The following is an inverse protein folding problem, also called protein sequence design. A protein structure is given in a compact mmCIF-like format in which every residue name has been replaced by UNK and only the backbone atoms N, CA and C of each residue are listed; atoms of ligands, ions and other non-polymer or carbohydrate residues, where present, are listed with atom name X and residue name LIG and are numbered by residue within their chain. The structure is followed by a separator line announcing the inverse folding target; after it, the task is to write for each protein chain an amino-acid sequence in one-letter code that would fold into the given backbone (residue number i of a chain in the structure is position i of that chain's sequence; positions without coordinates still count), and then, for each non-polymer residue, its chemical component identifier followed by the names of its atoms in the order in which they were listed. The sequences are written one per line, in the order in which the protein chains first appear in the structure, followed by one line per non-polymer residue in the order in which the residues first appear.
data_IF_794837430799
#
_entry.id   IF_794837430799
#
_cell.length_a   1.000
_cell.length_b   1.000
_cell.length_c   1.000
_cell.angle_alpha   90.00
_cell.angle_beta   90.00
_cell.angle_gamma   90.00
#
_symmetry.space_group_name_H-M   'P 1'
#
loop_
_entity.id
_entity.type
_entity.pdbx_description
1 polymer ?
#
# COMPACT_ATOMS: atom_id res chain seq x y z
N UNK A 1 -34.09 -21.20 -54.49
CA UNK A 1 -33.59 -20.32 -55.28
C UNK A 1 -32.39 -19.94 -54.82
N UNK A 2 -31.46 -20.24 -55.56
CA UNK A 2 -30.07 -19.19 -55.07
C UNK A 2 -29.68 -18.45 -56.57
N UNK A 3 -28.58 -17.20 -56.60
CA UNK A 3 -27.38 -17.13 -55.38
C UNK A 3 -27.28 -15.54 -56.12
N UNK A 4 -26.13 -15.33 -55.19
CA UNK A 4 -24.93 -14.07 -55.62
C UNK A 4 -25.23 -12.93 -54.85
N UNK A 5 -24.64 -11.91 -54.02
CA UNK A 5 -23.48 -12.11 -54.39
C UNK A 5 -22.78 -10.99 -52.50
N UNK A 6 -21.56 -11.54 -51.76
CA UNK A 6 -20.49 -11.17 -51.90
C UNK A 6 -19.78 -10.06 -52.34
N UNK A 7 -19.45 -9.19 -50.89
CA UNK A 7 -19.05 -8.16 -50.86
C UNK A 7 -17.63 -8.17 -49.81
N UNK A 8 -16.42 -8.45 -49.39
CA UNK A 8 -15.69 -8.60 -48.35
C UNK A 8 -14.79 -7.09 -48.42
N UNK A 9 -15.45 -6.51 -47.68
CA UNK A 9 -14.93 -5.18 -47.95
C UNK A 9 -13.67 -5.11 -46.12
N UNK A 10 -12.57 -4.60 -46.63
CA UNK A 10 -11.25 -4.56 -46.25
C UNK A 10 -11.53 -3.51 -45.60
N UNK A 11 -11.04 -3.62 -43.83
CA UNK A 11 -11.01 -2.75 -43.20
C UNK A 11 -9.65 -2.96 -42.41
N UNK A 12 -8.31 -3.41 -43.03
CA UNK A 12 -7.30 -3.91 -42.38
C UNK A 12 -6.06 -2.91 -43.21
N UNK A 13 -6.42 -2.22 -43.94
CA UNK A 13 -5.30 -1.63 -44.97
C UNK A 13 -4.78 -0.12 -44.09
N UNK A 14 -5.16 0.82 -43.24
CA UNK A 14 -5.24 1.91 -42.93
C UNK A 14 -4.16 1.87 -41.73
N UNK A 15 -4.43 0.93 -40.83
CA UNK A 15 -3.20 0.88 -39.50
C UNK A 15 -2.08 0.04 -39.84
N UNK A 16 -1.62 -0.91 -41.08
CA UNK A 16 -0.49 -1.16 -41.67
C UNK A 16 0.56 -0.06 -42.35
N UNK A 17 -0.44 0.45 -42.87
CA UNK A 17 -0.09 1.86 -43.47
C UNK A 17 0.63 2.73 -42.98
N UNK A 18 -0.02 3.03 -41.75
CA UNK A 18 0.83 4.41 -40.66
C UNK A 18 2.09 3.68 -40.11
N UNK A 19 2.23 1.96 -39.76
CA UNK A 19 3.21 1.37 -39.20
C UNK A 19 4.34 1.37 -40.16
N UNK A 20 4.18 1.10 -41.23
CA UNK A 20 5.41 1.15 -42.44
C UNK A 20 5.67 2.70 -42.45
N UNK A 21 4.99 3.66 -42.59
CA UNK A 21 5.25 4.83 -42.93
C UNK A 21 6.35 5.24 -41.56
N UNK A 22 5.77 5.14 -39.95
CA UNK A 22 6.78 5.19 -39.21
C UNK A 22 7.76 4.45 -38.94
N UNK A 23 7.86 2.90 -39.84
CA UNK A 23 9.14 2.78 -40.17
C UNK A 23 10.07 3.23 -40.92
N UNK A 24 9.69 3.36 -41.79
CA UNK A 24 10.37 4.14 -42.95
C UNK A 24 11.08 5.67 -42.23
N UNK A 25 10.08 6.90 -41.17
CA UNK A 25 10.36 7.83 -40.91
C UNK A 25 12.00 7.52 -39.46
N UNK A 26 11.44 6.22 -38.88
CA UNK A 26 12.42 6.10 -38.19
C UNK A 26 14.05 5.26 -38.50
N UNK A 27 14.16 4.86 -40.04
CA UNK A 27 15.15 4.38 -40.32
C UNK A 27 15.59 5.29 -41.34
N UNK A 28 15.33 6.55 -41.94
CA UNK A 28 16.10 7.24 -42.40
C UNK A 28 16.91 8.21 -41.24
N UNK A 29 16.27 8.01 -40.09
CA UNK A 29 17.65 8.99 -39.10
C UNK A 29 18.79 7.97 -38.61
N UNK A 30 19.22 6.72 -39.36
CA UNK A 30 20.31 6.25 -38.74
C UNK A 30 20.92 5.64 -40.50
N UNK A 31 20.51 6.66 -41.10
CA UNK A 31 21.63 6.79 -42.71
C UNK A 31 21.65 7.85 -43.27
N UNK A 32 22.67 8.54 -42.70
CA UNK A 32 22.30 10.05 -43.06
C UNK A 32 23.82 10.36 -42.57
N UNK A 33 25.19 10.09 -43.30
CA UNK A 33 26.25 10.61 -43.13
C UNK A 33 27.69 11.11 -42.34
N UNK A 34 28.25 9.60 -42.58
CA UNK A 34 29.62 9.20 -42.44
C UNK A 34 30.42 10.08 -43.72
N UNK A 35 31.64 10.81 -44.14
CA UNK A 35 32.94 11.45 -44.13
C UNK A 35 33.56 12.18 -43.14
N UNK A 36 34.41 11.48 -42.16
CA UNK A 36 35.97 11.63 -41.61
C UNK A 36 36.73 12.91 -41.30
N UNK A 37 37.34 13.30 -40.67
CA UNK A 37 38.37 13.61 -40.36
C UNK A 37 39.04 15.42 -40.63
N UNK A 38 39.51 16.08 -39.46
CA UNK A 38 40.60 16.25 -38.65
C UNK A 38 40.61 17.36 -38.17
N UNK A 39 40.60 17.44 -36.59
CA UNK A 39 41.87 18.62 -35.94
C UNK A 39 40.71 19.71 -34.79
N UNK A 40 40.04 19.42 -33.90
CA UNK A 40 40.31 20.28 -32.82
C UNK A 40 40.53 19.30 -31.88
N UNK A 41 41.41 19.04 -31.09
CA UNK A 41 41.34 18.50 -29.79
C UNK A 41 41.27 19.83 -28.68
N UNK A 42 39.51 19.15 -28.63
CA UNK A 42 39.37 19.97 -27.95
C UNK A 42 39.85 19.00 -26.38
N UNK A 43 40.84 19.86 -25.35
CA UNK A 43 40.82 19.10 -24.44
C UNK A 43 39.85 19.30 -23.26
N UNK A 44 39.11 18.45 -23.75
CA UNK A 44 37.54 18.32 -22.42
C UNK A 44 38.16 17.43 -21.29
N UNK A 45 39.26 18.53 -20.57
CA UNK A 45 39.71 18.59 -19.15
C UNK A 45 38.22 18.16 -18.58
N UNK A 46 37.31 16.48 -18.98
CA UNK A 46 36.91 16.10 -18.09
C UNK A 46 37.69 15.44 -17.39
N UNK A 47 38.08 16.68 -16.07
CA UNK A 47 38.57 15.98 -15.07
C UNK A 47 37.78 16.09 -14.41
N UNK A 48 37.24 14.26 -14.06
CA UNK A 48 36.74 13.64 -13.37
C UNK A 48 37.10 14.18 -12.19
N UNK A 49 36.97 15.30 -11.14
CA UNK A 49 37.74 15.81 -9.99
C UNK A 49 36.44 14.84 -9.29
N UNK A 50 37.07 13.68 -8.77
CA UNK A 50 36.18 13.08 -7.46
C UNK A 50 36.86 14.02 -6.52
N UNK A 51 36.20 15.34 -6.14
CA UNK A 51 36.75 15.61 -5.31
C UNK A 51 36.86 15.44 -4.09
N UNK A 52 37.98 15.23 -3.43
CA UNK A 52 38.57 13.88 -2.54
C UNK A 52 37.42 13.70 -1.02
N UNK A 53 36.65 15.13 -1.04
CA UNK A 53 35.78 16.04 -0.43
C UNK A 53 34.02 15.32 -0.56
N UNK A 54 33.93 15.00 -1.74
CA UNK A 54 32.62 14.81 -2.34
C UNK A 54 32.31 12.73 -2.33
N UNK A 55 33.85 12.38 -2.51
CA UNK A 55 34.09 11.09 -1.78
C UNK A 55 34.15 10.71 -0.04
N UNK A 56 34.68 10.91 0.45
CA UNK A 56 34.35 11.54 1.77
C UNK A 56 32.92 11.46 1.88
N UNK A 57 32.45 12.36 1.74
CA UNK A 57 30.87 12.70 2.13
C UNK A 57 29.91 11.41 1.60
N UNK A 58 30.22 11.11 0.47
CA UNK A 58 29.58 9.90 0.01
C UNK A 58 29.90 8.89 0.76
N UNK A 59 31.45 7.98 1.14
CA UNK A 59 31.10 6.97 2.13
C UNK A 59 30.43 7.25 3.35
N UNK A 60 30.66 8.58 3.87
CA UNK A 60 29.84 9.22 5.60
C UNK A 60 28.23 8.65 5.48
N UNK A 61 28.27 9.46 4.20
CA UNK A 61 26.46 8.58 3.89
C UNK A 61 26.24 7.59 3.85
N UNK A 62 26.96 6.74 3.23
CA UNK A 62 26.88 5.00 3.44
C UNK A 62 26.63 4.59 4.44
N UNK A 63 27.71 4.83 5.55
CA UNK A 63 28.09 4.28 7.09
C UNK A 63 26.78 4.85 7.60
N UNK A 64 25.91 6.28 7.59
CA UNK A 64 25.45 5.98 8.05
C UNK A 64 23.62 5.69 7.28
N UNK A 65 23.59 5.19 6.01
CA UNK A 65 22.35 4.71 5.51
C UNK A 65 22.60 3.15 6.13
N UNK A 66 23.88 2.59 6.50
CA UNK A 66 24.16 0.97 6.65
C UNK A 66 23.63 1.23 8.35
N UNK A 67 23.91 1.99 9.14
CA UNK A 67 23.30 1.92 10.19
C UNK A 67 21.97 2.71 10.49
N UNK A 68 21.03 3.11 9.76
CA UNK A 68 19.30 3.09 9.42
C UNK A 68 18.71 1.81 9.12
N UNK A 69 19.98 1.71 7.95
CA UNK A 69 19.17 -0.05 7.69
C UNK A 69 19.00 -1.39 8.89
N UNK A 70 19.69 -0.78 9.81
CA UNK A 70 20.27 -1.93 10.84
C UNK A 70 19.25 -1.39 11.98
N UNK A 71 18.45 -0.14 11.66
CA UNK A 71 18.03 0.26 13.04
C UNK A 71 16.22 -0.64 12.37
N UNK A 72 16.29 -0.15 11.56
CA UNK A 72 14.64 -0.38 9.92
C UNK A 72 14.34 -2.37 10.57
N UNK A 73 15.76 -3.19 10.42
CA UNK A 73 15.01 -4.25 10.61
C UNK A 73 15.53 -4.64 11.97
N UNK A 74 16.35 -3.57 13.01
CA UNK A 74 15.79 -4.36 14.18
C UNK A 74 14.67 -4.03 14.46
N UNK A 75 14.13 -2.85 13.76
CA UNK A 75 12.05 -2.36 14.56
C UNK A 75 11.57 -3.24 14.20
N UNK A 76 11.30 -3.55 12.80
CA UNK A 76 10.67 -4.73 12.10
C UNK A 76 10.96 -6.47 12.82
N UNK A 77 12.34 -6.40 13.20
CA UNK A 77 12.10 -7.29 13.87
C UNK A 77 11.71 -8.12 15.59
N UNK A 78 11.44 -6.24 16.03
CA UNK A 78 11.00 -6.31 17.59
C UNK A 78 8.99 -6.31 17.25
N UNK A 79 8.56 -5.62 15.96
CA UNK A 79 7.34 -5.21 15.97
C UNK A 79 6.99 -7.09 15.43
N UNK A 80 7.48 -7.39 14.70
CA UNK A 80 7.04 -9.19 14.56
C UNK A 80 6.99 -9.90 16.13
N UNK A 81 8.51 -9.86 17.13
CA UNK A 81 8.24 -10.53 18.15
C UNK A 81 6.68 -9.91 19.13
N UNK A 82 6.76 -8.38 19.17
CA UNK A 82 5.81 -8.08 19.81
C UNK A 82 3.91 -8.96 19.48
N UNK A 83 3.81 -8.67 18.32
CA UNK A 83 2.86 -9.50 17.56
C UNK A 83 2.72 -11.12 17.90
N UNK A 84 3.72 -11.76 18.30
CA UNK A 84 3.61 -12.86 18.02
C UNK A 84 3.81 -13.65 19.70
N UNK A 85 3.80 -12.05 20.59
CA UNK A 85 3.28 -12.16 22.18
C UNK A 85 2.43 -11.80 22.58
N UNK A 86 1.23 -11.45 21.49
CA UNK A 86 0.34 -10.59 21.67
C UNK A 86 -0.83 -12.04 21.88
N UNK A 87 -1.58 -11.23 23.14
CA UNK A 87 -3.02 -12.28 23.99
C UNK A 87 -3.86 -12.69 22.68
N UNK A 88 -3.46 -14.11 22.40
CA UNK A 88 -4.50 -14.49 21.32
C UNK A 88 -6.04 -14.28 21.28
N UNK A 89 -6.53 -13.98 22.59
CA UNK A 89 -7.33 -13.48 22.78
C UNK A 89 -7.84 -12.41 23.77
N UNK A 90 -7.86 -11.06 23.04
CA UNK A 90 -7.84 -9.86 23.73
C UNK A 90 -8.74 -9.83 25.03
N UNK A 91 -8.88 -9.36 25.57
CA UNK A 91 -9.41 -9.12 26.69
C UNK A 91 -10.55 -7.48 26.96
N UNK A 92 -9.86 -6.41 25.92
CA UNK A 92 -10.20 -5.08 26.05
C UNK A 92 -10.68 -4.89 24.79
N UNK A 93 -11.35 -3.68 24.08
CA UNK A 93 -11.29 -3.47 23.11
C UNK A 93 -10.25 -2.51 22.49
N UNK A 94 -9.58 -2.13 23.55
CA UNK A 94 -7.90 -1.26 23.36
C UNK A 94 -6.70 -2.82 23.06
N UNK A 95 -7.10 -3.61 23.19
CA UNK A 95 -6.26 -4.55 23.18
C UNK A 95 -7.01 -5.07 21.65
N UNK A 96 -8.18 -5.51 21.11
CA UNK A 96 -8.88 -6.17 20.31
C UNK A 96 -8.65 -5.10 18.63
N UNK A 97 -8.76 -3.86 18.88
CA UNK A 97 -8.39 -3.14 17.68
C UNK A 97 -7.23 -2.07 17.71
N UNK A 98 -6.57 -2.84 18.64
CA UNK A 98 -5.05 -2.09 18.36
C UNK A 98 -4.18 -2.27 17.37
N UNK A 99 -4.49 -3.37 16.50
CA UNK A 99 -4.08 -3.54 15.29
C UNK A 99 -4.99 -3.11 13.95
N UNK A 100 -5.85 -2.81 13.86
CA UNK A 100 -6.33 -2.39 13.30
C UNK A 100 -6.84 -0.77 13.45
N UNK A 101 -6.72 -0.37 13.86
CA UNK A 101 -6.79 0.85 14.61
C UNK A 101 -8.62 1.93 13.88
N UNK A 102 -9.55 1.00 13.64
CA UNK A 102 -10.78 0.87 13.60
C UNK A 102 -11.70 0.60 14.26
N UNK A 103 -13.28 1.29 14.45
CA UNK A 103 -14.35 1.11 15.10
C UNK A 103 -14.66 0.26 14.26
N UNK A 104 -15.51 -0.55 14.83
CA UNK A 104 -15.98 -2.12 14.57
C UNK A 104 -16.37 -3.11 15.10
N UNK A 105 -17.00 -4.31 15.23
CA UNK A 105 -17.05 -5.27 16.10
C UNK A 105 -16.17 -6.32 16.63
N UNK A 106 -15.82 -6.34 17.64
CA UNK A 106 -14.60 -7.22 17.92
C UNK A 106 -15.13 -7.98 18.75
N UNK A 107 -13.93 -9.73 19.41
CA UNK A 107 -14.33 -10.93 20.50
C UNK A 107 -13.47 -10.10 21.20
N UNK A 108 -13.94 -10.21 22.32
CA UNK A 108 -13.56 -10.07 23.71
C UNK A 108 -13.51 -11.29 24.71
N UNK A 109 -12.21 -11.76 25.79
CA UNK A 109 -12.52 -12.63 26.67
C UNK A 109 -12.70 -11.47 28.32
N UNK A 110 -13.39 -12.09 28.67
CA UNK A 110 -13.62 -12.08 30.61
C UNK A 110 -13.77 -13.26 30.86
N UNK A 111 -12.66 -12.95 31.64
CA UNK A 111 -11.80 -14.32 32.54
C UNK A 111 -12.81 -14.42 33.66
N UNK A 112 -12.94 -13.63 34.40
CA UNK A 112 -14.02 -13.79 36.06
C UNK A 112 -15.15 -13.77 35.43
N UNK A 113 -15.66 -13.96 34.27
CA UNK A 113 -17.13 -14.29 34.11
C UNK A 113 -17.15 -15.47 32.95
N UNK A 114 -15.91 -16.69 32.77
CA UNK A 114 -15.85 -17.45 31.79
C UNK A 114 -16.49 -17.10 30.27
N UNK A 115 -16.57 -16.03 29.91
CA UNK A 115 -17.17 -15.91 28.74
C UNK A 115 -15.31 -15.86 27.70
N UNK A 116 -15.17 -16.53 26.68
CA UNK A 116 -14.32 -16.52 25.86
C UNK A 116 -14.43 -15.68 24.87
N UNK A 117 -15.58 -15.59 23.98
CA UNK A 117 -16.19 -14.73 22.99
C UNK A 117 -16.97 -13.26 23.00
N UNK A 118 -16.97 -12.83 23.36
CA UNK A 118 -18.11 -12.12 23.53
C UNK A 118 -17.98 -10.98 22.72
N UNK A 119 -18.99 -10.67 21.55
CA UNK A 119 -19.07 -9.57 20.84
C UNK A 119 -19.07 -8.33 21.16
N UNK A 120 -18.26 -7.38 20.62
CA UNK A 120 -18.33 -5.98 20.96
C UNK A 120 -18.19 -4.95 20.45
N UNK A 121 -18.74 -3.87 20.26
CA UNK A 121 -18.77 -2.50 19.51
C UNK A 121 -17.52 -1.62 20.50
N UNK A 122 -16.50 -1.49 19.47
CA UNK A 122 -15.17 -0.48 19.78
C UNK A 122 -15.16 0.43 19.27
N UNK A 123 -15.36 1.83 19.84
CA UNK A 123 -15.15 2.90 19.35
C UNK A 123 -14.10 3.25 19.28
N UNK A 124 -12.86 3.37 18.10
CA UNK A 124 -11.50 4.02 18.08
C UNK A 124 -11.30 5.33 17.73
N UNK A 125 -12.64 6.11 16.97
CA UNK A 125 -12.43 7.50 16.74
C UNK A 125 -12.34 8.49 17.63
N UNK A 126 -13.11 7.94 18.97
CA UNK A 126 -13.32 8.61 20.21
C UNK A 126 -12.30 8.70 21.31
N UNK A 127 -11.47 10.38 21.12
CA UNK A 127 -10.55 10.03 22.72
C UNK A 127 -9.39 8.63 22.54
N UNK A 128 -8.91 8.84 21.78
CA UNK A 128 -7.76 7.86 21.67
C UNK A 128 -8.23 6.53 21.55
N UNK A 129 -9.51 6.29 21.25
CA UNK A 129 -10.13 4.85 21.14
C UNK A 129 -9.65 3.86 22.18
N UNK A 130 -9.86 2.59 22.06
CA UNK A 130 -10.19 1.51 23.07
C UNK A 130 -11.27 1.64 23.75
N UNK A 131 -12.48 2.05 23.48
CA UNK A 131 -13.45 2.81 24.00
C UNK A 131 -14.61 1.29 23.74
N UNK A 132 -14.99 0.31 24.56
CA UNK A 132 -16.50 -0.38 24.96
C UNK A 132 -17.35 0.19 25.03
N UNK A 133 -18.33 0.38 23.62
CA UNK A 133 -19.86 0.65 23.69
C UNK A 133 -21.08 0.03 24.50
N UNK A 134 -21.21 0.50 25.47
CA UNK A 134 -21.88 -0.63 26.45
C UNK A 134 -23.20 -0.41 25.63
N UNK A 135 -24.19 0.76 25.12
CA UNK A 135 -25.12 1.30 24.79
C UNK A 135 -25.14 2.43 23.53
N UNK A 136 -25.88 2.38 22.37
CA UNK A 136 -26.06 3.13 21.76
C UNK A 136 -27.53 3.68 20.88
N UNK A 137 -28.33 4.67 20.98
CA UNK A 137 -28.82 5.00 20.55
C UNK A 137 -28.61 5.54 19.19
N UNK A 138 -29.09 5.85 18.20
CA UNK A 138 -29.19 6.81 16.97
C UNK A 138 -30.51 6.86 16.36
N UNK A 139 -31.20 6.30 15.56
CA UNK A 139 -32.36 5.91 14.97
C UNK A 139 -33.63 5.80 15.56
N UNK A 140 -33.85 5.26 16.66
CA UNK A 140 -34.73 4.90 17.50
C UNK A 140 -35.19 3.60 16.75
N UNK A 141 -35.00 2.78 16.04
CA UNK A 141 -35.46 1.21 15.63
C UNK A 141 -35.38 0.37 16.80
N UNK A 142 -34.40 0.13 17.99
CA UNK A 142 -34.62 -0.60 18.96
C UNK A 142 -34.99 0.19 20.14
N UNK A 143 -36.47 -0.87 21.06
CA UNK A 143 -37.19 0.21 22.18
C UNK A 143 -36.20 -0.31 22.99
N UNK A 144 -35.94 0.71 24.02
CA UNK A 144 -35.23 0.74 25.52
C UNK A 144 -36.65 0.61 26.45
N UNK A 145 -37.73 0.55 26.46
CA UNK A 145 -38.62 0.52 27.50
C UNK A 145 -38.75 -1.14 27.67
N UNK A 146 -38.08 -1.95 28.23
CA UNK A 146 -38.11 -3.57 28.24
C UNK A 146 -38.04 -4.23 29.87
N UNK A 147 -38.45 -5.14 29.91
CA UNK A 147 -38.31 -5.31 31.44
C UNK A 147 -36.87 -6.21 32.09
N UNK A 148 -36.30 -6.43 33.51
CA UNK A 148 -35.30 -7.02 33.44
C UNK A 148 -34.60 -7.97 32.96
N UNK A 149 -35.36 -8.95 32.52
CA UNK A 149 -34.83 -10.42 32.01
C UNK A 149 -34.14 -9.68 30.28
N UNK A 150 -34.37 -8.38 30.10
CA UNK A 150 -34.28 -8.23 28.54
C UNK A 150 -32.73 -7.22 28.83
N UNK A 151 -32.79 -6.85 29.78
CA UNK A 151 -31.50 -5.59 30.57
C UNK A 151 -30.19 -6.84 30.64
N UNK A 152 -30.95 -7.64 31.65
CA UNK A 152 -29.63 -8.73 31.88
C UNK A 152 -29.07 -9.63 31.28
N UNK A 153 -29.89 -10.20 30.11
CA UNK A 153 -29.17 -10.41 28.97
C UNK A 153 -28.66 -9.67 27.68
N UNK A 154 -28.75 -8.72 27.67
CA UNK A 154 -28.47 -7.67 26.37
C UNK A 154 -29.76 -7.73 25.10
N UNK A 155 -29.59 -6.88 24.93
CA UNK A 155 -30.52 -6.55 23.49
C UNK A 155 -30.39 -5.62 22.47
N UNK A 156 -30.87 -5.80 21.30
CA UNK A 156 -30.22 -4.78 20.34
C UNK A 156 -29.11 -5.30 19.19
#
# INVERSE_FOLDING_TARGET
STPKEFVHSRKMSSFVFFILVNFVLILQIKFGFGQSIDTSAVCDCNCNVEIDVVKKFMKELEEVRKSTDKIDTKASNIEQQLIENRATNPSSCMEAAATSLKSGVYKIKLEKLNITDLEVFCDEDVDCGGWLVIQRRQSGSVSFYRDWNDYKKGFG
#
